data_IF_208953487268
#
_entry.id   IF_208953487268
#
_cell.length_a   1.000
_cell.length_b   1.000
_cell.length_c   1.000
_cell.angle_alpha   90.00
_cell.angle_beta   90.00
_cell.angle_gamma   90.00
#
_symmetry.space_group_name_H-M   'P 1'
#
loop_
_entity.id
_entity.type
_entity.pdbx_description
1 polymer ?
#
# COMPACT_ATOMS: atom_id res chain seq x y z
N UNK A 1 5.25 30.89 20.61
CA UNK A 1 4.63 30.04 20.14
C UNK A 1 5.85 28.93 19.18
N UNK A 2 5.90 28.14 19.45
CA UNK A 2 7.05 27.18 19.18
C UNK A 2 7.01 27.23 18.17
N UNK A 3 7.90 27.51 17.19
CA UNK A 3 8.15 27.02 16.07
C UNK A 3 7.79 26.00 15.89
N UNK A 4 7.55 25.87 14.53
CA UNK A 4 6.88 24.23 13.62
C UNK A 4 7.80 24.19 12.26
N UNK A 5 7.66 23.26 11.90
CA UNK A 5 8.63 22.94 10.49
C UNK A 5 7.65 21.94 10.03
N UNK A 6 7.48 22.00 8.71
CA UNK A 6 6.98 21.24 7.60
C UNK A 6 7.87 20.06 7.12
N UNK A 7 8.16 18.75 7.13
CA UNK A 7 8.38 17.90 5.51
C UNK A 7 7.61 17.91 5.26
N UNK A 8 7.90 17.90 3.67
CA UNK A 8 7.29 17.98 2.35
C UNK A 8 7.67 16.47 1.73
N UNK A 9 6.64 16.10 1.83
CA UNK A 9 6.55 14.48 0.83
C UNK A 9 5.50 14.56 -0.37
N UNK A 10 6.71 13.84 -1.62
CA UNK A 10 5.82 13.94 -2.80
C UNK A 10 5.23 12.31 -2.79
N UNK A 11 4.14 12.17 -3.37
CA UNK A 11 3.39 10.79 -3.27
C UNK A 11 2.84 10.62 -5.30
N UNK A 12 4.20 10.16 -5.57
CA UNK A 12 3.60 10.80 -6.97
C UNK A 12 4.17 9.00 -7.89
N UNK A 13 3.45 8.48 -8.60
CA UNK A 13 3.63 7.22 -9.12
C UNK A 13 2.79 6.78 -10.19
N UNK A 14 2.61 6.21 -11.05
CA UNK A 14 1.74 5.74 -12.15
C UNK A 14 -0.05 5.14 -11.46
N UNK A 15 0.20 4.31 -10.19
CA UNK A 15 -0.85 3.81 -9.55
C UNK A 15 -0.31 3.90 -8.10
N UNK A 16 -1.58 4.47 -6.99
CA UNK A 16 -1.57 4.57 -5.88
C UNK A 16 -3.45 4.22 -5.34
N UNK A 17 -2.88 3.24 -3.97
CA UNK A 17 -3.65 3.23 -3.61
C UNK A 17 -4.25 3.08 -1.45
N UNK A 18 -4.83 4.28 -1.27
CA UNK A 18 -5.16 4.70 -0.13
C UNK A 18 -6.45 3.81 0.45
N UNK A 19 -6.56 2.96 1.38
CA UNK A 19 -7.25 2.26 1.94
C UNK A 19 -7.18 2.89 3.63
N UNK A 20 -8.89 3.02 3.84
CA UNK A 20 -9.65 3.79 4.69
C UNK A 20 -10.53 2.21 5.38
N UNK A 21 -11.83 1.83 4.95
CA UNK A 21 -12.52 0.67 5.41
C UNK A 21 -12.66 -0.45 4.41
N UNK A 22 -12.03 -0.60 3.36
CA UNK A 22 -12.18 -1.99 2.27
C UNK A 22 -11.73 -3.03 2.65
N UNK A 23 -13.01 -4.24 3.11
CA UNK A 23 -12.65 -5.73 4.01
C UNK A 23 -12.90 -6.55 2.76
N UNK A 24 -12.49 -7.52 2.31
CA UNK A 24 -12.48 -8.84 1.38
C UNK A 24 -12.19 -8.66 0.11
N UNK A 25 -13.25 -9.01 -0.47
CA UNK A 25 -13.45 -8.54 -1.86
C UNK A 25 -13.54 -7.44 -3.04
N UNK A 26 -13.77 -6.69 -1.87
CA UNK A 26 -14.08 -5.13 -2.49
C UNK A 26 -13.17 -4.52 -2.01
N UNK A 27 -11.98 -3.54 -2.40
CA UNK A 27 -10.99 -3.02 -2.11
C UNK A 27 -11.18 -1.63 -2.55
N UNK A 28 -11.62 -0.49 -1.55
CA UNK A 28 -11.62 0.50 -2.34
C UNK A 28 -10.71 1.40 -1.96
N UNK A 29 -10.22 2.78 -2.61
CA UNK A 29 -9.30 3.73 -2.13
C UNK A 29 -10.04 4.96 -2.20
N UNK A 30 -9.02 5.57 -1.11
CA UNK A 30 -9.45 7.14 -1.10
C UNK A 30 -9.23 7.54 -2.27
N UNK A 31 -9.75 9.19 -2.20
CA UNK A 31 -9.40 9.89 -3.52
C UNK A 31 -8.22 11.05 -3.14
N UNK A 32 -7.66 10.68 -1.80
CA UNK A 32 -6.39 10.96 -1.49
C UNK A 32 -5.47 9.90 -0.58
N UNK A 33 -4.01 10.24 -0.24
CA UNK A 33 -3.20 9.89 0.73
C UNK A 33 -3.93 10.04 2.23
N UNK A 34 -3.66 9.15 2.96
CA UNK A 34 -4.42 8.59 4.49
C UNK A 34 -3.30 8.87 5.52
N UNK A 35 -3.66 9.90 6.54
CA UNK A 35 -2.42 9.91 7.53
C UNK A 35 -2.00 8.54 7.90
N UNK A 36 -2.64 7.56 7.94
CA UNK A 36 -2.23 5.72 8.10
C UNK A 36 -1.33 5.52 7.14
N UNK A 37 -1.56 5.74 5.90
CA UNK A 37 -0.88 4.86 4.60
C UNK A 37 0.12 5.35 4.84
N UNK A 38 0.28 7.37 5.22
CA UNK A 38 2.03 7.77 4.91
C UNK A 38 2.99 7.55 6.06
N UNK A 39 2.09 7.59 7.23
CA UNK A 39 2.87 7.18 8.60
C UNK A 39 3.27 5.49 8.58
N UNK A 40 3.19 4.71 7.97
CA UNK A 40 2.79 3.61 7.60
C UNK A 40 4.04 3.20 6.73
N UNK A 41 4.04 4.08 5.96
CA UNK A 41 5.58 4.40 5.28
C UNK A 41 6.74 4.86 5.24
N UNK A 42 6.22 5.80 6.47
CA UNK A 42 7.44 6.49 7.25
C UNK A 42 8.44 5.61 8.13
N UNK A 43 7.32 4.85 8.66
CA UNK A 43 7.54 3.93 9.54
C UNK A 43 8.40 2.48 9.33
N UNK A 44 7.69 2.43 7.79
CA UNK A 44 8.75 1.40 6.85
C UNK A 44 9.99 1.85 6.63
N UNK A 45 10.29 3.14 5.97
CA UNK A 45 11.51 3.63 5.69
C UNK A 45 12.21 3.81 7.03
N UNK A 46 11.53 4.21 8.19
CA UNK A 46 12.87 4.07 9.44
C UNK A 46 12.99 2.82 9.88
N UNK A 47 12.37 1.68 9.16
CA UNK A 47 12.77 0.23 9.49
C UNK A 47 11.67 -0.49 10.79
N UNK A 48 10.42 0.23 11.23
CA UNK A 48 10.06 -0.19 12.20
C UNK A 48 9.37 -1.54 12.36
N UNK A 49 9.00 -2.56 13.23
CA UNK A 49 8.22 -3.79 12.91
C UNK A 49 7.01 -3.46 13.51
N UNK A 50 5.88 -4.24 12.42
CA UNK A 50 4.57 -3.71 12.86
C UNK A 50 3.80 -3.67 14.10
N UNK A 51 4.45 -4.28 15.31
CA UNK A 51 4.25 -4.10 16.80
C UNK A 51 4.99 -3.08 17.36
N UNK A 52 5.59 -2.15 16.63
CA UNK A 52 6.44 -1.37 17.45
C UNK A 52 5.70 -0.02 17.13
N UNK A 53 5.62 0.51 18.82
CA UNK A 53 5.18 1.69 18.97
C UNK A 53 5.89 3.04 17.64
N UNK A 54 3.93 3.71 17.56
CA UNK A 54 4.99 4.63 16.44
C UNK A 54 5.29 5.96 17.09
N UNK A 55 4.95 6.30 18.58
CA UNK A 55 6.04 7.15 19.10
C UNK A 55 5.82 8.57 18.32
N UNK A 56 6.75 9.57 18.01
CA UNK A 56 6.51 10.89 17.36
C UNK A 56 6.15 11.00 15.65
N UNK A 57 5.86 9.77 15.49
CA UNK A 57 5.19 10.17 13.93
C UNK A 57 4.11 9.90 14.11
N UNK A 58 3.36 8.97 15.13
CA UNK A 58 1.72 9.34 15.60
C UNK A 58 1.32 10.94 15.78
N UNK A 59 2.07 11.81 16.50
CA UNK A 59 1.79 13.13 16.74
C UNK A 59 1.90 14.04 15.83
N UNK A 60 2.74 13.98 14.36
CA UNK A 60 2.85 15.14 13.61
C UNK A 60 1.45 15.28 13.07
N UNK A 61 1.19 16.45 12.90
CA UNK A 61 -0.16 17.13 12.26
C UNK A 61 0.18 16.84 10.48
N UNK A 62 -0.94 16.55 9.75
CA UNK A 62 -1.04 15.69 8.21
C UNK A 62 -1.70 16.34 7.91
N UNK A 63 -1.14 17.23 6.49
CA UNK A 63 -1.71 17.86 5.52
C UNK A 63 -1.51 17.03 3.76
N UNK A 64 -2.02 16.95 3.19
CA UNK A 64 -2.79 17.08 1.50
C UNK A 64 -2.66 17.83 1.09
N UNK A 65 -2.30 17.96 -0.34
CA UNK A 65 -2.54 19.16 -1.32
C UNK A 65 -2.42 18.26 -2.86
N UNK A 66 -4.15 18.24 -3.52
CA UNK A 66 -3.69 17.17 -4.33
C UNK A 66 -3.36 17.93 -5.84
N UNK A 67 -2.02 18.69 -6.35
CA UNK A 67 -1.73 18.86 -7.43
C UNK A 67 -2.33 18.16 -8.65
N UNK A 68 -2.38 17.00 -8.92
CA UNK A 68 -2.97 15.98 -9.59
C UNK A 68 -3.83 15.00 -8.73
N UNK A 69 -5.13 14.99 -9.13
CA UNK A 69 -5.90 14.30 -8.21
C UNK A 69 -5.53 12.84 -8.32
N UNK A 70 -5.27 12.58 -10.10
CA UNK A 70 -5.81 11.36 -10.35
C UNK A 70 -7.05 10.98 -11.29
N UNK A 71 -7.16 9.53 -11.84
CA UNK A 71 -8.46 9.32 -12.31
C UNK A 71 -8.47 7.73 -11.25
N UNK A 72 -9.91 7.51 -10.44
CA UNK A 72 -10.18 6.32 -9.86
C UNK A 72 -9.79 5.13 -11.36
N UNK A 73 -9.26 4.16 -11.08
CA UNK A 73 -9.29 3.36 -11.70
C UNK A 73 -9.64 1.59 -10.57
N UNK A 74 -10.52 1.28 -11.77
CA UNK A 74 -10.90 -0.48 -11.16
C UNK A 74 -10.11 -1.20 -11.51
N UNK A 75 -9.56 -1.96 -11.03
CA UNK A 75 -8.55 -3.35 -11.12
C UNK A 75 -9.56 -5.12 -11.03
N UNK A 76 -9.74 -5.79 -12.00
CA UNK A 76 -9.96 -6.99 -11.55
C UNK A 76 -9.04 -7.67 -11.26
N UNK A 77 -9.14 -8.31 -10.20
CA UNK A 77 -7.96 -9.30 -9.62
C UNK A 77 -7.94 -10.78 -9.36
N UNK A 78 -8.04 -11.36 -10.56
CA UNK A 78 -8.17 -13.04 -9.77
C UNK A 78 -7.29 -13.92 -9.53
N UNK A 79 -7.38 -14.37 -8.49
CA UNK A 79 -6.18 -15.17 -7.32
C UNK A 79 -6.74 -16.53 -7.59
N UNK A 80 -6.14 -17.05 -8.27
CA UNK A 80 -6.33 -18.76 -8.22
C UNK A 80 -7.11 -19.57 -9.37
N UNK A 81 -7.24 -18.78 -10.46
CA UNK A 81 -7.89 -19.54 -12.09
C UNK A 81 -6.87 -19.97 -12.76
N UNK A 82 -7.12 -21.20 -13.61
CA UNK A 82 -6.52 -21.96 -14.37
C UNK A 82 -6.14 -23.26 -14.10
N UNK A 83 -5.17 -23.85 -14.71
CA UNK A 83 -4.38 -25.07 -14.58
C UNK A 83 -2.93 -24.94 -13.42
N UNK A 84 -2.93 -25.64 -12.36
CA UNK A 84 -1.73 -25.77 -11.71
C UNK A 84 -0.96 -27.16 -12.19
N UNK A 85 0.21 -27.00 -12.04
CA UNK A 85 0.78 -28.19 -12.20
C UNK A 85 1.42 -28.82 -10.47
N UNK A 86 1.20 -29.95 -9.98
CA UNK A 86 1.20 -30.69 -9.08
C UNK A 86 3.21 -30.71 -8.95
N UNK A 87 3.10 -29.81 -7.46
CA UNK A 87 4.22 -29.67 -6.23
C UNK A 87 3.99 -30.30 -5.70
N UNK A 88 5.79 -30.65 -5.66
CA UNK A 88 5.93 -31.19 -4.56
C UNK A 88 5.40 -31.33 -3.38
N UNK A 89 5.47 -30.36 -2.78
CA UNK A 89 4.97 -29.89 -1.24
C UNK A 89 3.34 -30.59 -1.27
N UNK A 90 2.18 -30.61 -2.80
CA UNK A 90 1.27 -30.77 -2.45
C UNK A 90 0.82 -32.56 -2.37
N UNK A 91 2.02 -33.22 -2.80
CA UNK A 91 2.64 -34.83 -2.24
C UNK A 91 2.66 -34.77 -0.72
N UNK A 92 3.59 -33.84 -0.02
CA UNK A 92 4.14 -34.04 1.72
C UNK A 92 2.87 -33.71 2.25
N UNK A 93 1.74 -32.87 1.79
CA UNK A 93 0.91 -32.90 2.54
C UNK A 93 -0.44 -33.31 2.72
N UNK A 94 -0.43 -34.31 1.69
CA UNK A 94 -1.40 -35.12 1.76
C UNK A 94 -0.99 -36.73 0.98
N UNK A 95 -0.98 -37.42 2.44
CA UNK A 95 -0.11 -38.93 1.78
C UNK A 95 -1.49 -39.57 1.22
N UNK A 96 -2.57 -39.03 1.02
CA UNK A 96 -3.85 -40.09 -0.30
C UNK A 96 -2.99 -39.75 -1.61
N UNK A 97 -2.60 -38.12 -2.08
CA UNK A 97 -2.10 -38.27 -2.90
C UNK A 97 -0.44 -38.56 -3.70
N UNK A 98 -0.13 -38.63 -2.46
CA UNK A 98 1.57 -39.29 -2.16
C UNK A 98 1.32 -40.71 -2.70
N UNK A 99 0.64 -41.53 -1.82
CA UNK A 99 0.02 -42.77 -2.41
C UNK A 99 -0.24 -43.44 -3.66
N UNK A 100 -1.59 -42.51 -4.10
CA UNK A 100 -2.17 -42.49 -5.63
C UNK A 100 -0.82 -42.09 -6.61
N UNK A 101 0.28 -41.63 -6.17
CA UNK A 101 1.31 -40.77 -7.00
C UNK A 101 2.34 -41.96 -7.24
N UNK A 102 2.43 -42.72 -6.00
CA UNK A 102 3.55 -44.11 -6.02
C UNK A 102 2.70 -45.39 -6.51
N UNK A 103 1.67 -45.31 -7.11
CA UNK A 103 0.54 -46.18 -8.18
C UNK A 103 0.95 -45.82 -9.52
N UNK A 104 0.86 -44.54 -9.96
CA UNK A 104 1.19 -43.74 -11.26
C UNK A 104 2.32 -44.15 -11.71
N UNK A 105 2.86 -43.62 -10.64
CA UNK A 105 4.90 -44.23 -10.78
C UNK A 105 5.15 -45.15 -11.44
N UNK A 106 4.73 -46.37 -10.63
CA UNK A 106 4.84 -48.18 -10.62
C UNK A 106 4.36 -48.30 -12.06
N UNK A 107 2.95 -47.67 -12.52
CA UNK A 107 2.37 -48.17 -14.12
C UNK A 107 3.11 -47.66 -14.75
N UNK A 108 4.25 -46.53 -14.95
CA UNK A 108 4.73 -45.66 -15.82
C UNK A 108 6.15 -46.34 -16.61
N UNK A 109 6.89 -47.43 -15.31
CA UNK A 109 7.87 -48.11 -15.27
C UNK A 109 7.94 -49.36 -16.85
N UNK A 110 7.18 -49.51 -17.40
CA UNK A 110 6.95 -49.96 -18.56
C UNK A 110 6.68 -49.34 -19.91
N UNK A 111 6.58 -48.03 -20.12
CA UNK A 111 6.42 -47.32 -21.57
C UNK A 111 7.81 -46.60 -22.22
N UNK A 112 8.43 -46.87 -23.12
CA UNK A 112 9.13 -46.09 -24.02
C UNK A 112 9.20 -44.53 -23.75
N UNK A 113 10.30 -43.93 -23.93
CA UNK A 113 10.32 -42.85 -23.61
C UNK A 113 9.46 -41.97 -24.78
N UNK A 114 8.75 -41.26 -24.76
CA UNK A 114 8.03 -40.24 -25.38
C UNK A 114 7.25 -39.06 -24.54
N UNK A 115 8.68 -38.28 -24.07
CA UNK A 115 8.19 -36.92 -23.63
C UNK A 115 7.66 -36.72 -22.39
N UNK A 116 8.31 -37.66 -21.10
CA UNK A 116 8.32 -37.11 -20.05
C UNK A 116 9.17 -36.29 -19.02
N UNK A 117 8.60 -34.56 -19.18
CA UNK A 117 9.75 -33.99 -18.88
C UNK A 117 9.83 -34.07 -17.18
N UNK A 118 10.79 -34.52 -16.61
CA UNK A 118 11.53 -34.62 -15.25
C UNK A 118 10.45 -35.32 -14.33
N UNK A 119 10.84 -36.29 -13.24
CA UNK A 119 10.45 -36.97 -12.46
C UNK A 119 8.86 -36.99 -11.99
N UNK A 120 8.11 -35.95 -11.81
CA UNK A 120 6.87 -35.61 -11.84
C UNK A 120 6.33 -35.68 -12.40
N UNK A 121 6.59 -35.88 -14.17
CA UNK A 121 5.49 -35.78 -15.29
C UNK A 121 4.63 -34.34 -15.13
N UNK A 122 3.78 -34.18 -16.41
CA UNK A 122 2.16 -32.74 -16.54
C UNK A 122 1.56 -33.52 -15.95
N UNK A 123 1.48 -33.67 -14.22
CA UNK A 123 0.19 -33.57 -13.95
C UNK A 123 -0.77 -32.02 -13.49
N UNK A 124 -1.64 -31.55 -14.07
CA UNK A 124 -2.19 -30.87 -13.78
C UNK A 124 -3.40 -31.09 -12.46
N UNK A 125 -3.40 -30.35 -11.60
CA UNK A 125 -4.74 -29.91 -10.63
C UNK A 125 -5.89 -29.32 -11.27
N UNK A 126 -6.93 -29.81 -10.98
CA UNK A 126 -8.25 -29.04 -11.35
C UNK A 126 -8.71 -27.45 -10.64
N UNK A 127 -7.90 -27.58 -9.70
CA UNK A 127 -8.05 -26.28 -8.20
C UNK A 127 -6.45 -26.06 -8.21
N UNK A 128 -6.25 -24.68 -7.96
CA UNK A 128 -5.20 -24.25 -7.16
C UNK A 128 -5.42 -24.62 -5.66
N UNK A 129 -3.38 -24.92 -5.26
CA UNK A 129 -3.14 -24.55 -3.80
C UNK A 129 -3.08 -23.48 -3.24
N UNK A 130 -4.08 -23.36 -1.73
CA UNK A 130 -4.05 -22.28 -1.25
C UNK A 130 -3.72 -23.14 0.00
N UNK A 131 -3.07 -21.74 0.94
CA UNK A 131 -2.69 -22.16 2.26
C UNK A 131 -3.71 -23.36 2.82
N UNK A 132 -3.22 -24.86 3.79
CA UNK A 132 -4.58 -25.27 4.52
C UNK A 132 -5.37 -24.71 5.22
N UNK A 133 -6.31 -24.96 5.33
CA UNK A 133 -7.55 -24.62 5.98
C UNK A 133 -8.36 -25.42 6.36
N UNK A 134 -9.01 -24.96 7.95
CA UNK A 134 -9.77 -26.09 8.44
C UNK A 134 -8.99 -27.82 8.65
N UNK A 135 -7.92 -27.70 9.30
CA UNK A 135 -7.30 -28.31 9.73
C UNK A 135 -8.16 -29.34 10.78
N UNK A 136 -8.13 -30.95 10.28
CA UNK A 136 -8.65 -31.91 10.63
C UNK A 136 -7.73 -33.10 10.78
N UNK A 137 -7.93 -33.87 12.32
CA UNK A 137 -7.55 -35.54 11.96
C UNK A 137 -8.35 -36.03 10.89
N UNK A 138 -7.46 -36.47 9.72
CA UNK A 138 -7.94 -37.39 9.09
C UNK A 138 -8.69 -38.83 9.99
N UNK A 139 -10.11 -39.44 9.86
CA UNK A 139 -10.59 -40.34 10.35
C UNK A 139 -9.94 -41.43 10.25
N UNK A 140 -8.93 -41.85 9.08
CA UNK A 140 -8.56 -43.01 8.88
C UNK A 140 -6.91 -43.37 9.39
N UNK A 141 -6.07 -41.96 9.37
CA UNK A 141 -4.63 -42.33 9.63
C UNK A 141 -4.33 -41.75 10.94
N UNK A 142 -5.59 -40.59 10.82
CA UNK A 142 -4.76 -40.25 12.09
C UNK A 142 -4.47 -38.46 12.13
N UNK A 143 -3.43 -38.69 10.64
CA UNK A 143 -2.65 -37.33 10.29
C UNK A 143 -3.56 -35.97 10.38
N UNK A 144 -2.75 -34.82 10.89
CA UNK A 144 -3.84 -33.64 10.54
C UNK A 144 -3.75 -33.22 8.92
N UNK A 145 -4.61 -33.07 8.38
CA UNK A 145 -5.32 -33.06 6.87
C UNK A 145 -6.13 -31.66 6.94
N UNK A 146 -5.92 -30.98 5.75
CA UNK A 146 -6.41 -29.96 5.10
C UNK A 146 -8.07 -30.14 5.24
N UNK A 147 -9.27 -29.82 5.84
CA UNK A 147 -10.67 -30.64 5.45
C UNK A 147 -10.53 -29.81 3.71
N UNK A 148 -9.99 -28.77 3.26
CA UNK A 148 -10.51 -27.86 2.24
C UNK A 148 -9.02 -27.45 1.17
N UNK A 149 -9.09 -29.01 0.30
CA UNK A 149 -7.49 -28.46 0.09
C UNK A 149 -7.39 -28.13 -1.77
N UNK A 150 -9.13 -27.82 -2.34
CA UNK A 150 -8.73 -27.42 -3.36
C UNK A 150 -9.69 -25.99 -3.41
N UNK A 151 -9.48 -25.80 -4.18
CA UNK A 151 -10.07 -23.28 -3.70
C UNK A 151 -10.44 -23.00 -5.32
N UNK A 152 -11.57 -22.33 -5.10
CA UNK A 152 -11.68 -22.01 -6.31
C UNK A 152 -11.44 -20.37 -6.65
N UNK A 153 -11.39 -20.24 -7.78
CA UNK A 153 -10.93 -18.77 -8.21
C UNK A 153 -11.48 -17.68 -7.54
N UNK A 154 -10.83 -16.65 -6.86
CA UNK A 154 -11.30 -15.68 -6.31
C UNK A 154 -10.86 -14.49 -6.83
N UNK A 155 -12.34 -13.73 -7.29
CA UNK A 155 -12.08 -12.60 -8.15
C UNK A 155 -12.35 -11.77 -6.72
N UNK A 156 -11.36 -10.55 -6.81
CA UNK A 156 -11.48 -9.28 -6.60
C UNK A 156 -11.42 -8.08 -7.15
N UNK A 157 -11.97 -6.94 -6.70
CA UNK A 157 -12.11 -5.77 -7.51
C UNK A 157 -11.21 -4.80 -6.36
N UNK A 158 -10.00 -4.37 -7.05
CA UNK A 158 -9.45 -3.50 -6.30
C UNK A 158 -9.37 -1.78 -7.13
N UNK A 159 -9.54 -0.70 -6.62
CA UNK A 159 -9.77 0.55 -6.58
C UNK A 159 -8.32 1.28 -6.44
N UNK A 160 -7.70 1.86 -7.67
CA UNK A 160 -6.68 2.82 -7.53
C UNK A 160 -6.85 4.10 -8.13
N UNK A 161 -5.70 4.95 -7.70
CA UNK A 161 -5.53 5.99 -8.25
C UNK A 161 -4.64 6.17 -9.45
N UNK A 162 -4.96 6.25 -10.68
CA UNK A 162 -3.99 6.51 -11.94
C UNK A 162 -3.17 7.51 -12.05
N UNK A 163 -1.76 8.08 -12.40
CA UNK A 163 -1.56 9.20 -12.47
C UNK A 163 -1.82 10.67 -11.73
N UNK A 164 -1.60 10.14 -10.18
CA UNK A 164 -2.06 11.15 -9.24
C UNK A 164 -0.50 11.56 -8.85
N UNK A 165 -0.56 12.88 -8.23
CA UNK A 165 0.48 13.18 -8.24
C UNK A 165 0.37 14.01 -6.21
N UNK A 166 0.30 13.91 -5.59
CA UNK A 166 0.57 14.61 -3.98
C UNK A 166 1.55 15.51 -3.26
N UNK A 167 1.17 16.34 -2.76
CA UNK A 167 2.41 17.11 -2.23
C UNK A 167 1.84 16.95 -0.50
N UNK A 168 2.19 15.74 0.15
CA UNK A 168 2.04 15.36 2.15
C UNK A 168 2.76 16.76 2.36
N UNK A 169 2.35 17.29 3.51
CA UNK A 169 2.75 17.72 4.65
C UNK A 169 2.72 17.24 6.03
N UNK A 170 4.05 16.84 6.74
CA UNK A 170 4.23 16.34 7.96
C UNK A 170 4.71 17.33 8.75
N UNK A 171 4.08 17.78 9.51
CA UNK A 171 4.10 19.17 10.32
C UNK A 171 4.57 18.66 12.06
N UNK A 172 5.30 19.54 12.57
CA UNK A 172 6.38 18.77 14.07
C UNK A 172 7.18 19.50 14.52
N UNK A 173 7.40 20.00 15.54
CA UNK A 173 8.17 21.42 16.42
C UNK A 173 9.68 20.67 16.30
N UNK A 174 9.69 19.81 16.30
CA UNK A 174 11.16 19.10 16.31
C UNK A 174 11.78 18.59 14.71
N UNK A 175 12.45 20.06 14.44
CA UNK A 175 13.37 20.15 12.23
C UNK A 175 13.92 18.55 12.29
N UNK A 176 14.71 17.82 13.80
CA UNK A 176 15.82 17.24 13.76
C UNK A 176 15.00 15.31 13.65
N UNK A 177 14.07 15.28 14.44
CA UNK A 177 13.07 14.32 13.39
C UNK A 177 12.46 14.06 12.21
N UNK A 178 11.83 15.56 11.73
CA UNK A 178 11.90 15.47 10.54
C UNK A 178 13.03 15.31 9.38
N UNK A 179 13.97 15.37 10.07
CA UNK A 179 15.39 15.10 9.09
C UNK A 179 15.37 14.06 9.11
N UNK A 180 15.44 13.05 10.08
CA UNK A 180 15.79 11.79 10.40
C UNK A 180 14.77 10.82 9.65
N UNK A 181 13.14 11.69 9.24
CA UNK A 181 12.35 10.92 8.46
C UNK A 181 12.55 11.16 6.89
N UNK A 182 13.16 12.67 6.53
CA UNK A 182 13.37 12.97 5.30
C UNK A 182 14.07 12.02 4.55
N UNK A 183 15.25 11.31 5.70
CA UNK A 183 16.73 10.97 5.25
C UNK A 183 16.25 9.56 4.98
N UNK A 184 14.75 8.54 6.16
CA UNK A 184 14.65 6.95 5.83
C UNK A 184 13.81 7.21 4.38
N UNK A 185 12.99 7.97 4.03
CA UNK A 185 12.87 8.05 2.80
C UNK A 185 13.11 7.97 1.59
N UNK A 186 14.13 8.78 1.53
CA UNK A 186 15.70 8.76 0.72
C UNK A 186 15.98 7.29 0.46
N UNK A 187 16.48 6.73 1.83
CA UNK A 187 17.80 5.45 2.22
C UNK A 187 16.71 4.64 2.90
N UNK A 188 15.74 3.73 2.21
CA UNK A 188 15.02 3.41 3.35
C UNK A 188 15.16 2.04 4.02
N UNK A 189 15.12 1.92 4.85
CA UNK A 189 15.51 0.39 5.54
C UNK A 189 14.38 -1.12 4.95
N UNK A 190 13.54 -0.58 4.55
CA UNK A 190 12.21 -1.35 3.65
C UNK A 190 11.85 -0.81 2.28
N UNK A 191 11.40 -1.68 1.20
CA UNK A 191 10.70 -1.60 0.13
C UNK A 191 9.71 -0.39 0.26
N UNK A 192 9.89 0.86 0.05
CA UNK A 192 8.61 1.67 -0.28
C UNK A 192 7.12 1.39 -1.06
N UNK A 193 5.99 2.19 -0.63
CA UNK A 193 5.13 1.82 -1.80
C UNK A 193 4.32 2.88 -1.21
N UNK A 194 2.93 3.19 -2.63
CA UNK A 194 2.11 4.13 -2.26
C UNK A 194 0.59 3.50 -1.84
N UNK A 195 0.99 2.61 -0.92
CA UNK A 195 -0.28 1.78 0.00
C UNK A 195 -0.61 0.36 -0.37
N UNK A 196 0.07 0.15 -1.68
CA UNK A 196 -0.65 -1.64 -2.24
C UNK A 196 1.03 -1.60 -2.92
N UNK A 197 1.98 -3.11 -2.13
CA UNK A 197 3.13 -3.82 -3.17
C UNK A 197 2.93 -3.62 -4.58
N UNK A 198 1.82 -3.13 -4.91
CA UNK A 198 2.11 -2.85 -6.39
C UNK A 198 2.26 -1.47 -7.33
N UNK A 199 2.04 -0.74 -6.01
CA UNK A 199 2.36 0.73 -6.04
C UNK A 199 3.68 1.77 -5.98
N UNK A 200 4.89 1.52 -6.93
CA UNK A 200 6.15 1.73 -6.33
C UNK A 200 5.87 3.52 -6.47
N UNK A 201 7.00 4.07 -5.68
CA UNK A 201 6.95 5.63 -5.83
C UNK A 201 7.71 5.82 -7.23
N UNK A 202 7.56 6.92 -7.77
CA UNK A 202 8.32 7.56 -8.34
C UNK A 202 9.14 9.67 -8.19
N UNK A 203 10.57 9.00 -8.27
CA UNK A 203 11.26 9.98 -8.32
C UNK A 203 11.52 10.53 -6.67
N UNK A 204 12.08 11.13 -5.95
CA UNK A 204 11.94 12.01 -4.80
C UNK A 204 11.20 11.95 -4.38
N UNK A 205 11.07 11.28 -2.96
CA UNK A 205 10.06 11.38 -1.50
C UNK A 205 9.65 12.42 -0.87
N UNK A 206 10.68 12.56 -0.26
CA UNK A 206 11.36 14.01 0.15
C UNK A 206 11.90 15.31 -0.06
N UNK A 207 10.82 16.06 -0.45
CA UNK A 207 11.38 17.50 -0.90
C UNK A 207 11.71 18.84 -0.40
N UNK A 208 12.46 17.99 0.96
CA UNK A 208 12.72 19.23 2.11
C UNK A 208 12.17 19.58 3.39
N UNK A 209 12.35 20.21 4.10
CA UNK A 209 11.45 20.93 5.34
C UNK A 209 11.61 22.53 5.33
N UNK A 210 10.43 23.06 5.70
CA UNK A 210 10.24 24.58 5.73
C UNK A 210 9.68 24.66 6.77
N UNK A 211 10.20 26.11 7.46
CA UNK A 211 9.69 26.65 8.71
C UNK A 211 8.05 26.87 8.26
N UNK A 212 7.71 27.08 9.58
CA UNK A 212 5.99 27.32 9.60
C UNK A 212 5.24 26.32 9.73
N UNK A 213 3.73 26.48 8.96
CA UNK A 213 2.49 26.03 9.35
C UNK A 213 2.23 25.00 7.91
N UNK A 214 1.17 23.83 8.03
CA UNK A 214 1.15 23.10 6.73
C UNK A 214 0.18 24.35 5.86
N UNK A 215 -0.18 25.05 6.13
CA UNK A 215 -1.31 26.27 5.04
C UNK A 215 0.23 26.84 4.51
N UNK A 216 1.03 27.83 5.25
CA UNK A 216 2.22 28.66 5.04
C UNK A 216 2.58 27.80 3.28
N UNK A 217 3.18 26.56 3.63
CA UNK A 217 4.22 25.20 3.17
C UNK A 217 3.57 25.33 2.06
N UNK A 218 2.02 24.78 2.02
CA UNK A 218 0.97 24.74 0.73
C UNK A 218 0.56 25.66 -0.27
N UNK A 219 0.88 26.63 0.33
CA UNK A 219 1.01 28.26 -0.13
C UNK A 219 1.89 28.56 -1.13
N UNK A 220 2.96 28.52 -0.38
CA UNK A 220 4.33 29.45 -0.61
C UNK A 220 5.34 27.95 -1.78
N UNK A 221 4.81 26.74 -2.02
CA UNK A 221 5.41 26.01 -2.66
C UNK A 221 4.86 25.59 -4.31
N UNK A 222 5.34 25.70 -5.21
CA UNK A 222 4.84 25.11 -6.72
C UNK A 222 3.96 24.28 -6.67
N UNK A 223 3.42 23.95 -7.77
CA UNK A 223 2.72 22.70 -7.97
C UNK A 223 3.70 21.74 -8.36
N UNK A 224 3.46 20.58 -7.96
CA UNK A 224 4.31 19.47 -8.61
C UNK A 224 4.44 19.23 -10.11
N UNK A 225 5.52 18.92 -10.98
CA UNK A 225 5.48 18.60 -12.11
C UNK A 225 4.25 17.83 -12.35
N UNK A 226 3.35 17.58 -13.64
CA UNK A 226 2.57 16.75 -14.36
C UNK A 226 3.52 15.43 -15.00
N UNK A 227 3.27 14.24 -14.46
CA UNK A 227 4.17 13.60 -15.33
C UNK A 227 3.44 13.36 -16.63
N UNK A 228 4.34 13.74 -18.19
CA UNK A 228 4.52 13.37 -19.43
C UNK A 228 3.74 13.74 -20.28
N UNK A 229 2.20 15.08 -20.09
CA UNK A 229 1.49 15.29 -20.58
C UNK A 229 1.25 16.96 -20.19
N UNK A 230 1.21 17.95 -21.59
CA UNK A 230 1.69 19.04 -21.41
C UNK A 230 0.87 20.01 -20.09
N UNK A 231 1.23 20.53 -19.32
CA UNK A 231 0.93 21.53 -18.11
C UNK A 231 0.08 22.38 -18.67
N UNK A 232 -1.03 22.28 -17.99
CA UNK A 232 -2.21 23.64 -17.89
C UNK A 232 -1.45 24.77 -17.48
N UNK A 233 -0.94 25.55 -17.67
CA UNK A 233 -0.15 27.05 -17.64
C UNK A 233 -1.00 27.06 -16.03
N UNK A 234 -0.03 27.19 -15.09
CA UNK A 234 0.08 27.08 -13.32
C UNK A 234 -0.52 28.25 -12.46
N UNK A 235 -0.95 28.73 -13.54
CA UNK A 235 -1.67 30.30 -12.75
C UNK A 235 -2.72 30.52 -12.29
N UNK A 236 -3.86 29.23 -12.80
CA UNK A 236 -5.32 29.39 -12.48
C UNK A 236 -5.89 27.95 -11.56
N UNK A 237 -4.73 27.34 -11.59
CA UNK A 237 -5.37 26.19 -11.11
C UNK A 237 -5.26 26.39 -9.18
N UNK A 238 -6.49 26.43 -8.65
CA UNK A 238 -6.01 26.20 -7.01
C UNK A 238 -6.40 24.80 -6.42
N UNK A 239 -5.33 23.74 -6.42
CA UNK A 239 -5.39 22.56 -5.50
C UNK A 239 -6.37 22.51 -4.67
N UNK A 240 -7.37 21.15 -4.17
CA UNK A 240 -7.71 21.08 -3.26
C UNK A 240 -6.73 20.66 -2.26
N UNK A 241 -6.49 21.28 -0.53
CA UNK A 241 -5.53 20.80 0.50
C UNK A 241 -7.02 20.69 1.47
N UNK A 242 -6.57 19.18 2.22
CA UNK A 242 -6.65 18.74 3.51
C UNK A 242 -5.84 18.83 4.41
N UNK A 243 -6.28 19.89 5.78
CA UNK A 243 -5.06 20.10 6.38
C UNK A 243 -5.45 19.49 7.79
N UNK A 244 -5.28 18.38 8.90
CA UNK A 244 -5.51 17.97 9.70
C UNK A 244 -5.81 19.43 10.65
N UNK A 245 -6.76 19.59 11.37
CA UNK A 245 -7.18 20.15 12.81
C UNK A 245 -6.91 19.36 14.26
N UNK A 246 -5.64 20.09 15.07
CA UNK A 246 -5.62 19.49 16.43
C UNK A 246 -6.69 19.18 17.27
N UNK A 247 -7.72 19.59 16.82
CA UNK A 247 -8.84 19.91 17.41
C UNK A 247 -10.47 19.74 17.14
N UNK A 248 -11.33 18.85 17.33
CA UNK A 248 -12.41 18.21 16.32
C UNK A 248 -13.17 19.69 15.87
N UNK A 249 -13.67 19.54 14.99
CA UNK A 249 -14.40 21.12 14.21
C UNK A 249 -15.84 20.77 14.36
N UNK A 250 -16.48 22.01 14.80
CA UNK A 250 -17.96 21.73 14.86
C UNK A 250 -18.50 21.49 13.60
N UNK A 251 -19.40 20.72 13.73
CA UNK A 251 -20.28 20.37 11.98
C UNK A 251 -19.34 19.58 11.26
N UNK A 252 -18.15 18.97 11.75
CA UNK A 252 -17.46 18.05 10.73
C UNK A 252 -17.37 16.79 10.96
N UNK A 253 -17.31 16.04 10.46
CA UNK A 253 -17.38 14.49 10.78
C UNK A 253 -16.00 13.90 10.34
N UNK A 254 -15.52 13.11 11.37
CA UNK A 254 -13.57 12.45 11.96
C UNK A 254 -13.82 12.00 10.54
N UNK A 255 -12.62 11.92 10.28
CA UNK A 255 -11.92 10.57 8.86
C UNK A 255 -11.48 9.58 9.94
N UNK A 256 -11.74 8.35 9.83
CA UNK A 256 -10.63 6.95 10.71
C UNK A 256 -9.58 6.70 9.87
N UNK A 257 -8.52 7.39 9.76
CA UNK A 257 -7.34 7.39 9.49
C UNK A 257 -5.85 7.73 10.46
N UNK A 258 -6.17 8.00 11.52
CA UNK A 258 -4.93 8.58 12.45
C UNK A 258 -4.56 7.23 13.46
N UNK A 259 -3.38 6.71 12.89
CA UNK A 259 -2.38 5.47 13.11
C UNK A 259 -2.69 5.20 14.39
N UNK A 260 -2.97 4.15 15.09
CA UNK A 260 -2.73 3.87 16.31
C UNK A 260 -1.79 2.69 16.50
N UNK A 261 -2.18 1.98 15.88
CA UNK A 261 -0.94 0.66 15.64
C UNK A 261 -1.07 -0.07 14.59
N UNK A 262 -0.39 -0.90 13.95
CA UNK A 262 -0.07 -1.82 12.46
C UNK A 262 0.18 -3.29 13.03
N UNK A 263 -0.07 -3.73 13.72
CA UNK A 263 -0.14 -5.57 14.16
C UNK A 263 -0.20 -6.07 12.94
N UNK A 264 -0.26 -7.44 13.50
CA UNK A 264 -0.74 -8.80 12.34
C UNK A 264 -1.72 -9.00 11.86
N UNK A 265 -2.75 -8.92 13.43
CA UNK A 265 -3.97 -9.33 13.15
C UNK A 265 -4.69 -7.96 12.26
N UNK A 266 -4.10 -6.88 12.15
CA UNK A 266 -4.48 -6.05 11.73
C UNK A 266 -4.74 -3.99 12.47
N UNK A 267 -4.35 -3.47 11.19
CA UNK A 267 -4.33 -2.12 11.99
C UNK A 267 -5.37 -1.25 12.75
N UNK A 268 -4.95 -0.49 13.65
CA UNK A 268 -6.18 0.20 14.61
C UNK A 268 -6.29 1.45 14.62
N UNK A 269 -6.92 2.27 14.01
CA UNK A 269 -7.30 3.51 13.41
C UNK A 269 -8.12 4.35 14.43
N UNK A 270 -7.73 5.51 14.82
CA UNK A 270 -8.73 6.51 15.38
C UNK A 270 -9.05 7.80 14.48
N UNK A 271 -10.52 8.54 15.13
CA UNK A 271 -10.90 9.56 14.31
C UNK A 271 -9.54 10.70 14.30
N UNK A 272 -9.69 11.40 13.33
CA UNK A 272 -8.85 12.50 13.34
C UNK A 272 -10.04 13.80 12.60
N UNK A 273 -9.52 15.19 12.30
CA UNK A 273 -10.72 15.97 12.03
C UNK A 273 -9.64 16.87 11.06
N UNK A 274 -10.27 17.58 9.93
CA UNK A 274 -9.79 18.34 8.88
C UNK A 274 -10.91 19.25 7.99
N UNK A 275 -9.97 20.53 7.89
CA UNK A 275 -10.07 21.30 6.63
C UNK A 275 -10.27 21.15 5.42
N UNK A 276 -10.91 21.11 4.78
CA UNK A 276 -10.64 21.38 2.95
C UNK A 276 -10.80 22.55 2.37
N UNK A 277 -9.84 22.90 1.72
CA UNK A 277 -9.73 24.44 1.45
C UNK A 277 -9.51 24.31 -0.20
N UNK A 278 -10.00 25.17 -0.65
CA UNK A 278 -8.61 25.34 -1.85
C UNK A 278 -7.92 26.65 -1.91
N UNK A 279 -6.24 26.48 -2.18
CA UNK A 279 -5.03 26.64 -1.93
C UNK A 279 -5.16 27.65 -3.22
N UNK A 280 -4.58 28.61 -3.38
CA UNK A 280 -3.64 29.63 -4.11
C UNK A 280 -1.99 29.55 -3.69
N UNK A 281 -2.00 29.17 -4.89
CA UNK A 281 0.08 29.08 -4.83
C UNK A 281 0.26 30.53 -5.02
N UNK A 282 1.39 31.11 -3.98
CA UNK A 282 1.88 32.20 -4.10
C UNK A 282 2.72 32.12 -5.58
N UNK A 283 2.77 33.59 -6.47
CA UNK A 283 3.49 34.33 -7.12
C UNK A 283 4.60 33.87 -7.24
N UNK A 284 5.85 34.24 -5.87
CA UNK A 284 6.62 33.60 -5.87
C UNK A 284 7.06 32.68 -5.56
N UNK A 285 5.89 31.45 -5.75
CA UNK A 285 7.01 29.92 -5.12
C UNK A 285 7.58 29.49 -5.93
N UNK A 286 9.03 29.17 -5.11
CA UNK A 286 9.63 28.74 -6.69
C UNK A 286 9.93 27.81 -7.46
N UNK A 287 10.84 26.81 -8.18
CA UNK A 287 11.04 25.82 -8.68
C UNK A 287 10.94 24.41 -8.26
N UNK A 288 11.08 23.49 -8.26
CA UNK A 288 10.95 22.40 -7.96
C UNK A 288 12.35 21.48 -8.86
N UNK A 289 13.24 21.32 -7.85
CA UNK A 289 14.64 20.87 -8.31
C UNK A 289 14.39 19.26 -7.37
N UNK A 290 13.64 18.45 -8.76
CA UNK A 290 13.41 16.96 -8.47
C UNK A 290 13.47 16.41 -9.64
N UNK A 291 14.17 14.84 -9.28
CA UNK A 291 13.85 14.31 -10.57
C UNK A 291 12.09 13.79 -10.45
N UNK A 292 11.84 13.39 -11.86
CA UNK A 292 10.28 13.52 -12.29
C UNK A 292 9.84 12.00 -11.75
#
# INVERSE_FOLDING_TARGET
MTQTHVLLVRLAGPLQSWGVAGRFARRDTHPRPTKSGVIGLCAAALGFDRDQPLGELASVLFGVRADHPGVPLRDYHTVGGGTYPLRPRDLVTDHRRAKAMEIVVERDTGRPEKQATGPFGHHTLEAWYGAPKRIAADPHSGALVSAELTRHALITERWYLADAAFLVGLQHPDPVFLEQVAHALEYPKRLLWLGRKSCPPSGDLALGIVPGTLEQAFETKPLLPAGGLAAAPATSVRPWAWIESPHPLPGVGPVADQPIRFDADGPIHGPRWETRRRVTVAPYAGEWDIIP
#
